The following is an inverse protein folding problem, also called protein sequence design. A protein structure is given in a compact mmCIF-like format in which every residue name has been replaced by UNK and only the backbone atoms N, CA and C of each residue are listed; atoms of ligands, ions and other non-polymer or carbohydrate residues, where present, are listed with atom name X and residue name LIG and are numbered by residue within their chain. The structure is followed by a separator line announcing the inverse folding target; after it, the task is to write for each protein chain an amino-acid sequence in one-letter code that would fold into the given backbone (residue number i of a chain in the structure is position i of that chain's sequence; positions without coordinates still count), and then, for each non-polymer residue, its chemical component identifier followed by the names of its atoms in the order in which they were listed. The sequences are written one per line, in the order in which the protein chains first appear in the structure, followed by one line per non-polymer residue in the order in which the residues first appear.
data_IF_318276829061
#
_entry.id   IF_318276829061
#
_cell.length_a   1.000
_cell.length_b   1.000
_cell.length_c   1.000
_cell.angle_alpha   90.00
_cell.angle_beta   90.00
_cell.angle_gamma   90.00
#
_symmetry.space_group_name_H-M   'P 1'
#
loop_
_entity.id
_entity.type
_entity.pdbx_description
1 polymer ?
#
# COMPACT_ATOMS: atom_id res chain seq x y z
N UNK A 1 -36.25 -9.19 3.27
CA UNK A 1 -34.78 -9.84 3.34
C UNK A 1 -33.89 -9.07 3.92
N UNK A 2 -33.31 -9.32 5.05
CA UNK A 2 -32.16 -8.40 5.66
C UNK A 2 -31.11 -8.91 5.15
N UNK A 3 -30.43 -8.11 3.80
CA UNK A 3 -29.21 -8.41 3.40
C UNK A 3 -28.01 -8.28 4.75
N UNK A 4 -27.50 -8.94 5.49
CA UNK A 4 -26.65 -9.25 6.93
C UNK A 4 -25.36 -8.97 5.99
N UNK A 5 -25.10 -7.73 6.02
CA UNK A 5 -23.87 -7.03 5.41
C UNK A 5 -22.91 -8.06 6.06
N UNK A 6 -22.16 -8.57 4.93
CA UNK A 6 -21.06 -9.73 5.04
C UNK A 6 -19.83 -9.44 5.93
N UNK A 7 -18.94 -9.91 7.39
CA UNK A 7 -18.09 -9.42 8.06
C UNK A 7 -17.29 -9.02 7.20
N UNK A 8 -16.58 -8.07 8.21
CA UNK A 8 -15.12 -7.77 7.34
C UNK A 8 -14.22 -9.30 7.73
N UNK A 9 -13.56 -9.88 7.06
CA UNK A 9 -12.89 -11.02 7.52
C UNK A 9 -11.72 -11.36 7.69
N UNK A 10 -11.09 -12.57 8.66
CA UNK A 10 -9.82 -11.99 8.61
C UNK A 10 -8.73 -12.30 7.94
N UNK A 11 -7.72 -11.44 7.27
CA UNK A 11 -7.01 -12.00 6.41
C UNK A 11 -5.48 -11.96 6.59
N UNK A 12 -4.33 -12.67 6.34
CA UNK A 12 -3.39 -12.90 6.09
C UNK A 12 -2.55 -12.54 4.84
N UNK A 13 -1.95 -11.53 4.72
CA UNK A 13 -1.52 -11.10 2.94
C UNK A 13 -0.16 -10.76 2.72
N UNK A 14 0.64 -10.98 2.18
CA UNK A 14 1.84 -10.51 1.59
C UNK A 14 1.64 -9.87 -0.19
N UNK A 15 2.55 -8.89 0.24
CA UNK A 15 2.90 -8.11 -1.18
C UNK A 15 4.30 -8.29 -1.32
N UNK A 16 4.74 -8.57 -2.71
CA UNK A 16 5.60 -8.69 -3.02
C UNK A 16 5.89 -8.12 -4.28
N UNK A 17 6.78 -6.77 -4.30
CA UNK A 17 7.27 -5.78 -4.89
C UNK A 17 8.49 -5.81 -5.40
N UNK A 18 8.81 -5.60 -6.92
CA UNK A 18 9.69 -5.28 -7.66
C UNK A 18 9.97 -4.10 -7.54
N UNK A 19 11.33 -3.70 -7.86
CA UNK A 19 11.85 -2.64 -7.25
C UNK A 19 13.16 -3.06 -8.49
N UNK A 20 13.45 -1.91 -9.96
CA UNK A 20 13.99 -1.99 -11.19
C UNK A 20 14.65 -0.61 -11.08
N UNK A 21 16.08 -0.15 -10.95
CA UNK A 21 16.50 1.19 -11.41
C UNK A 21 15.36 2.46 -10.89
N UNK A 22 15.01 2.17 -9.25
CA UNK A 22 14.41 3.45 -8.96
C UNK A 22 14.41 3.47 -7.04
N UNK A 23 13.96 4.34 -6.78
CA UNK A 23 13.70 4.85 -6.02
C UNK A 23 12.41 4.43 -4.78
N UNK A 24 12.10 3.07 -3.80
CA UNK A 24 10.81 2.81 -3.35
C UNK A 24 10.44 3.33 -2.35
N UNK A 25 11.42 4.03 -1.81
CA UNK A 25 11.02 5.04 0.09
C UNK A 25 12.45 5.54 0.00
N UNK A 26 12.61 6.95 -0.57
CA UNK A 26 13.58 7.77 0.38
C UNK A 26 13.57 7.78 2.02
N UNK A 27 15.24 8.61 2.26
CA UNK A 27 15.39 8.40 3.75
C UNK A 27 15.37 10.24 3.64
N UNK A 28 14.47 10.75 4.42
CA UNK A 28 15.07 12.30 4.69
C UNK A 28 15.85 12.62 5.27
N UNK A 29 16.35 11.83 6.25
CA UNK A 29 17.66 11.67 6.89
C UNK A 29 18.97 11.50 6.68
N UNK A 30 18.95 11.08 5.25
CA UNK A 30 19.76 10.16 4.51
C UNK A 30 19.96 11.11 3.02
N UNK A 31 19.26 12.44 2.89
CA UNK A 31 19.61 13.01 1.63
C UNK A 31 18.65 11.94 0.36
N UNK A 32 17.55 11.77 0.92
CA UNK A 32 16.78 10.76 0.10
C UNK A 32 17.05 9.64 -0.29
N UNK A 33 18.64 8.99 -0.09
CA UNK A 33 18.89 7.53 -0.57
C UNK A 33 17.84 6.72 0.13
N UNK A 34 17.26 5.22 -0.78
CA UNK A 34 16.82 4.42 -0.35
C UNK A 34 17.00 3.93 1.11
N UNK A 35 15.68 3.38 1.83
CA UNK A 35 16.24 3.22 2.42
C UNK A 35 16.41 1.68 3.07
N UNK A 36 17.62 1.68 3.97
CA UNK A 36 18.12 0.00 4.24
C UNK A 36 18.03 -0.09 5.40
N UNK A 37 18.20 -1.33 5.94
CA UNK A 37 18.64 -1.70 7.54
C UNK A 37 20.30 -2.13 7.39
N UNK A 38 20.65 -1.37 8.55
CA UNK A 38 22.34 -0.85 8.47
C UNK A 38 23.06 -2.37 8.71
N UNK A 39 22.29 -3.25 9.56
CA UNK A 39 23.18 -4.38 9.64
C UNK A 39 23.17 -5.55 8.78
N UNK A 40 22.23 -5.59 7.72
CA UNK A 40 22.47 -6.31 6.59
C UNK A 40 22.23 -5.67 5.27
N UNK A 41 21.73 -4.76 5.14
CA UNK A 41 21.95 -3.86 3.84
C UNK A 41 20.52 -4.02 3.39
N UNK A 42 19.55 -4.77 3.56
CA UNK A 42 18.20 -4.97 2.96
C UNK A 42 17.38 -4.03 2.97
N UNK A 43 16.94 -3.34 1.77
CA UNK A 43 16.14 -2.17 1.70
C UNK A 43 15.07 -2.28 2.40
N UNK A 44 14.50 -1.24 2.73
CA UNK A 44 13.38 -1.08 3.11
C UNK A 44 11.98 -0.08 2.78
N UNK A 45 11.01 -0.48 2.66
CA UNK A 45 9.67 -0.04 1.87
C UNK A 45 9.00 0.46 3.16
N UNK A 46 8.64 1.56 3.74
CA UNK A 46 7.26 1.56 4.88
C UNK A 46 6.25 1.76 4.84
N UNK A 47 5.35 0.86 5.55
CA UNK A 47 4.13 0.76 5.22
C UNK A 47 3.33 2.15 5.23
N UNK A 48 4.04 3.70 5.79
CA UNK A 48 3.53 4.39 5.32
C UNK A 48 3.78 5.64 4.08
N UNK A 49 4.74 5.00 3.07
CA UNK A 49 5.13 4.82 1.74
C UNK A 49 3.97 4.70 1.20
N UNK A 50 3.81 3.17 1.42
CA UNK A 50 2.74 2.06 0.96
C UNK A 50 1.18 2.97 0.61
N UNK A 51 0.62 2.83 2.17
CA UNK A 51 -0.56 3.75 2.66
C UNK A 51 -0.73 4.62 2.01
N UNK A 52 0.70 5.79 1.70
CA UNK A 52 0.23 7.22 0.78
C UNK A 52 -0.54 7.04 -0.52
N UNK A 53 0.47 5.92 -1.26
CA UNK A 53 0.07 5.80 -2.56
C UNK A 53 -1.55 5.36 -2.61
N UNK A 54 -2.01 4.44 -1.81
CA UNK A 54 -3.22 3.79 -1.97
C UNK A 54 -4.11 5.35 -2.14
N UNK A 55 -3.75 6.24 -0.64
CA UNK A 55 -4.83 7.36 -0.35
C UNK A 55 -4.59 8.42 -1.88
N UNK A 56 -4.04 8.51 -2.33
CA UNK A 56 -3.74 9.18 -3.66
C UNK A 56 -4.26 8.76 -4.99
N UNK A 57 -4.21 7.26 -5.29
CA UNK A 57 -5.48 6.73 -5.79
C UNK A 57 -6.64 7.21 -5.39
N UNK A 58 -7.18 7.11 -4.51
CA UNK A 58 -8.34 7.66 -3.85
C UNK A 58 -8.65 8.74 -4.01
N UNK A 59 -7.85 9.69 -3.99
CA UNK A 59 -7.84 10.82 -3.87
C UNK A 59 -8.33 11.96 -5.16
N UNK A 60 -7.38 10.95 -6.34
CA UNK A 60 -7.70 11.42 -8.05
C UNK A 60 -8.80 11.06 -8.31
N UNK A 61 -10.36 11.88 -7.72
CA UNK A 61 -11.53 11.36 -7.99
C UNK A 61 -11.76 11.56 -9.98
N UNK A 62 -10.55 11.89 -10.31
CA UNK A 62 -11.06 12.14 -11.83
C UNK A 62 -10.13 10.99 -12.75
N UNK A 63 -9.27 10.17 -12.02
CA UNK A 63 -8.21 9.95 -12.43
C UNK A 63 -8.91 8.01 -13.23
N UNK A 64 -8.26 7.64 -13.99
CA UNK A 64 -8.77 6.64 -14.50
C UNK A 64 -8.74 4.88 -13.79
N UNK A 65 -8.29 5.27 -12.11
CA UNK A 65 -8.08 3.91 -11.45
C UNK A 65 -9.29 4.30 -10.41
N UNK A 66 -9.60 5.57 -10.06
CA UNK A 66 -10.98 5.75 -9.35
C UNK A 66 -12.18 5.58 -10.20
N UNK A 67 -12.27 6.01 -11.32
CA UNK A 67 -13.23 5.70 -12.25
C UNK A 67 -13.48 4.23 -12.60
N UNK A 68 -12.28 3.45 -12.68
CA UNK A 68 -12.54 1.80 -13.05
C UNK A 68 -13.22 1.84 -11.36
N UNK A 69 -12.88 2.07 -10.47
CA UNK A 69 -13.22 1.62 -9.26
C UNK A 69 -14.28 2.22 -9.18
N UNK A 70 -14.90 3.24 -9.13
CA UNK A 70 -16.78 3.36 -9.12
C UNK A 70 -17.57 2.53 -9.70
N UNK A 71 -17.23 2.69 -11.04
CA UNK A 71 -17.75 1.49 -12.10
C UNK A 71 -18.20 0.13 -11.77
N UNK A 72 -16.75 -0.70 -11.26
CA UNK A 72 -16.61 -2.23 -10.98
C UNK A 72 -17.65 -2.04 -9.59
N UNK A 73 -17.61 -1.42 -8.61
CA UNK A 73 -17.79 -1.35 -7.38
C UNK A 73 -19.11 -0.67 -7.68
N UNK A 74 -20.06 -0.15 -8.11
CA UNK A 74 -20.85 0.64 -8.51
C UNK A 74 -21.41 1.81 -7.46
N UNK A 75 -20.26 2.18 -7.19
CA UNK A 75 -20.00 3.56 -5.79
C UNK A 75 -21.15 4.67 -6.26
N UNK A 76 -21.91 4.72 -5.48
CA UNK A 76 -22.83 6.13 -5.47
C UNK A 76 -22.70 6.98 -4.92
N UNK A 77 -22.15 7.26 -4.25
CA UNK A 77 -21.79 7.80 -3.29
C UNK A 77 -19.96 8.41 -2.70
N UNK A 78 -19.65 9.20 -3.58
CA UNK A 78 -17.98 9.61 -3.64
C UNK A 78 -17.24 9.80 -2.47
N UNK A 79 -18.44 10.44 -1.89
CA UNK A 79 -18.20 11.40 -0.07
C UNK A 79 -17.93 10.82 1.01
N UNK A 80 -18.37 9.39 0.91
CA UNK A 80 -17.49 8.28 1.51
C UNK A 80 -16.57 7.75 1.60
N UNK A 81 -16.02 7.92 0.36
CA UNK A 81 -14.75 7.92 0.60
C UNK A 81 -13.70 8.88 -0.01
N UNK A 82 -13.70 10.03 1.60
CA UNK A 82 -12.90 10.73 1.24
C UNK A 82 -11.19 10.62 1.98
N UNK A 83 -10.35 11.19 2.01
CA UNK A 83 -8.88 11.02 2.47
C UNK A 83 -8.82 12.31 3.63
N UNK A 84 -8.57 11.81 5.07
CA UNK A 84 -8.57 12.82 5.62
C UNK A 84 -7.42 12.97 6.37
N UNK A 85 -6.14 12.44 5.81
CA UNK A 85 -4.81 13.40 5.75
C UNK A 85 -4.70 14.32 4.99
N UNK A 86 -5.62 14.40 3.50
CA UNK A 86 -5.33 15.68 3.03
C UNK A 86 -6.34 16.83 3.42
N UNK A 87 -7.44 16.55 4.40
CA UNK A 87 -8.25 17.69 4.59
C UNK A 87 -7.88 18.46 5.68
N UNK A 88 -6.92 17.56 6.40
CA UNK A 88 -6.29 18.36 7.68
C UNK A 88 -5.09 19.40 6.59
N UNK A 89 -4.71 19.65 5.48
CA UNK A 89 -3.75 20.41 5.40
C UNK A 89 -4.59 21.61 4.47
N UNK A 90 -6.02 21.02 4.42
CA UNK A 90 -7.02 22.40 3.58
C UNK A 90 -7.20 22.93 4.94
N UNK A 91 -7.60 22.42 5.80
CA UNK A 91 -8.85 23.10 6.71
C UNK A 91 -7.91 23.87 7.87
N UNK A 92 -6.52 23.91 8.05
CA UNK A 92 -5.79 24.48 8.15
C UNK A 92 -6.11 26.31 7.91
N UNK A 93 -5.99 26.13 7.03
CA UNK A 93 -6.75 27.71 5.81
C UNK A 93 -8.24 27.90 5.68
N UNK A 94 -8.78 26.78 6.57
CA UNK A 94 -10.61 26.84 6.95
C UNK A 94 -10.74 27.39 8.22
N UNK A 95 -10.50 26.89 9.26
CA UNK A 95 -10.60 26.91 10.60
C UNK A 95 -10.58 27.85 12.25
N UNK A 96 -10.71 28.89 10.91
CA UNK A 96 -10.73 30.58 11.39
C UNK A 96 -12.88 30.38 11.03
N UNK A 97 -13.69 29.78 10.74
CA UNK A 97 -15.10 29.70 10.54
C UNK A 97 -15.51 29.05 10.35
N UNK A 98 -16.45 28.43 11.34
CA UNK A 98 -17.86 27.37 11.58
C UNK A 98 -17.16 26.11 12.47
N UNK A 99 -17.70 26.64 13.69
CA UNK A 99 -18.59 25.96 15.51
C UNK A 99 -20.01 25.48 14.65
N UNK A 100 -19.94 23.85 14.42
CA UNK A 100 -21.08 23.79 14.72
C UNK A 100 -21.66 21.87 13.14
N UNK A 101 -20.90 21.06 13.86
CA UNK A 101 -21.55 20.10 13.36
C UNK A 101 -19.99 18.76 13.59
N UNK A 102 -20.23 17.88 14.25
CA UNK A 102 -19.23 16.79 14.52
C UNK A 102 -20.06 16.07 13.80
N UNK A 103 -19.93 15.90 12.60
CA UNK A 103 -19.59 14.33 11.85
C UNK A 103 -18.48 13.84 11.83
N UNK A 104 -18.88 12.28 12.41
CA UNK A 104 -18.14 11.32 12.55
C UNK A 104 -17.45 11.57 11.42
N UNK A 105 -15.41 11.15 11.91
CA UNK A 105 -14.67 11.55 11.22
C UNK A 105 -14.34 10.37 10.33
N UNK A 106 -15.21 9.05 10.92
CA UNK A 106 -14.96 7.87 10.11
C UNK A 106 -15.96 7.56 8.71
N UNK A 107 -17.36 8.42 9.29
CA UNK A 107 -18.00 8.59 8.23
C UNK A 107 -17.55 8.76 6.37
N UNK A 108 -17.35 9.75 6.56
CA UNK A 108 -17.03 10.08 5.19
C UNK A 108 -15.26 10.00 4.59
N UNK A 109 -14.51 9.32 5.60
CA UNK A 109 -13.03 8.90 5.49
C UNK A 109 -12.71 7.47 5.30
N UNK A 110 -12.60 7.17 4.37
CA UNK A 110 -11.98 5.81 3.85
C UNK A 110 -10.69 5.59 4.58
N UNK A 111 -9.72 6.07 4.58
CA UNK A 111 -8.53 5.92 5.13
C UNK A 111 -8.34 5.88 6.74
N UNK A 112 -9.35 6.70 7.80
CA UNK A 112 -9.60 6.38 8.72
C UNK A 112 -10.14 5.13 9.16
N UNK A 113 -11.34 4.54 8.37
CA UNK A 113 -12.11 3.64 8.73
C UNK A 113 -10.64 2.23 8.35
N UNK A 114 -9.91 2.32 7.46
CA UNK A 114 -8.87 1.00 6.85
C UNK A 114 -7.74 1.12 7.30
N UNK A 115 -6.89 2.26 7.66
CA UNK A 115 -5.64 2.50 8.50
C UNK A 115 -5.62 2.77 9.73
N UNK A 116 -6.84 3.61 10.06
CA UNK A 116 -6.64 3.68 10.94
C UNK A 116 -6.10 5.56 11.09
N UNK A 117 -6.41 6.11 12.36
CA UNK A 117 -6.22 7.71 12.79
C UNK A 117 -5.74 7.83 13.85
N UNK A 118 -4.51 8.75 14.36
CA UNK A 118 -4.13 9.63 15.34
C UNK A 118 -4.14 10.93 15.78
N UNK A 119 -4.98 11.62 16.51
CA UNK A 119 -5.26 13.17 16.34
C UNK A 119 -4.78 13.14 17.95
N UNK A 120 -3.27 13.90 17.66
CA UNK A 120 -3.30 14.52 19.19
C UNK A 120 -3.33 16.31 19.58
N UNK A 121 -4.44 16.40 18.69
CA UNK A 121 -5.20 18.08 19.49
C UNK A 121 -5.38 17.88 20.68
N UNK A 122 -5.28 19.26 21.71
CA UNK A 122 -5.59 19.28 22.96
C UNK A 122 -7.30 18.62 23.24
N UNK A 123 -8.15 19.25 21.87
CA UNK A 123 -9.17 19.14 22.28
C UNK A 123 -10.10 17.78 21.59
N UNK A 124 -9.37 17.00 20.80
CA UNK A 124 -9.57 15.88 20.43
C UNK A 124 -8.85 14.75 20.53
N UNK A 125 -8.04 14.52 21.22
CA UNK A 125 -7.27 13.39 21.43
C UNK A 125 -7.27 12.19 21.65
N UNK A 126 -7.26 11.44 20.45
CA UNK A 126 -8.02 10.21 19.95
C UNK A 126 -6.73 9.09 18.98
N UNK A 127 -6.93 7.87 19.42
CA UNK A 127 -6.43 6.62 18.64
C UNK A 127 -7.54 6.10 18.39
N UNK A 128 -7.43 5.66 16.82
CA UNK A 128 -8.54 4.77 16.65
C UNK A 128 -7.49 4.00 15.45
N UNK A 129 -7.40 2.23 15.82
CA UNK A 129 -6.75 1.55 15.11
C UNK A 129 -7.57 1.09 13.70
N UNK A 130 -6.84 1.12 12.81
CA UNK A 130 -8.17 0.52 11.69
C UNK A 130 -7.72 -0.84 11.30
N UNK A 131 -8.14 -1.37 11.01
CA UNK A 131 -8.56 -2.82 9.98
C UNK A 131 -7.38 -3.25 9.10
N UNK A 132 -7.25 -2.65 8.63
CA UNK A 132 -6.07 -3.14 7.58
C UNK A 132 -4.30 -2.53 8.24
N UNK A 133 -3.43 -3.58 8.46
CA UNK A 133 -2.75 -3.30 8.86
C UNK A 133 -1.48 -3.83 8.32
N UNK A 134 -1.17 -3.07 7.16
CA UNK A 134 0.34 -2.83 6.52
C UNK A 134 1.73 -2.77 7.42
N UNK A 135 2.71 -3.87 7.56
CA UNK A 135 3.83 -4.26 8.26
C UNK A 135 5.20 -2.95 7.10
N UNK A 136 6.56 -3.12 7.53
CA UNK A 136 7.67 -2.51 6.58
C UNK A 136 7.66 -3.81 5.27
N UNK A 137 7.61 -3.37 4.33
CA UNK A 137 8.54 -4.32 3.14
C UNK A 137 9.69 -4.28 3.03
N UNK A 138 10.64 -5.72 3.73
CA UNK A 138 12.02 -5.66 3.50
C UNK A 138 11.97 -6.75 2.16
N UNK A 139 13.54 -6.21 1.52
CA UNK A 139 14.32 -6.60 0.56
C UNK A 139 14.46 -8.09 1.33
N UNK A 140 14.19 -9.06 0.27
CA UNK A 140 14.44 -10.55 0.77
C UNK A 140 16.25 -10.87 0.75
N UNK A 141 17.23 -10.10 -0.09
CA UNK A 141 18.46 -10.19 -0.18
C UNK A 141 18.73 -8.47 -0.07
N UNK A 142 20.20 -8.37 0.24
CA UNK A 142 21.00 -7.20 -0.29
C UNK A 142 20.54 -6.56 -1.26
N UNK A 143 20.32 -5.19 -1.11
CA UNK A 143 20.37 -3.88 -2.00
C UNK A 143 21.63 -3.31 -2.45
N UNK A 144 21.28 -2.95 -3.80
CA UNK A 144 22.58 -2.07 -4.26
C UNK A 144 22.20 -0.77 -4.64
N UNK A 145 22.46 0.47 -4.29
CA UNK A 145 22.43 1.86 -3.81
C UNK A 145 22.96 2.31 -4.91
N UNK A 146 22.37 2.75 -6.37
CA UNK A 146 23.70 3.71 -7.40
C UNK A 146 23.40 5.10 -6.58
N UNK A 147 24.12 5.89 -7.01
CA UNK A 147 23.98 7.37 -6.81
C UNK A 147 24.84 8.39 -7.78
N UNK A 148 23.83 8.85 -8.65
CA UNK A 148 24.45 9.89 -9.75
C UNK A 148 23.98 11.25 -9.36
N UNK A 149 24.83 12.36 -9.87
CA UNK A 149 24.15 13.60 -9.93
C UNK A 149 24.16 14.34 -11.47
N UNK A 150 23.04 14.15 -11.44
CA UNK A 150 22.35 14.78 -12.75
C UNK A 150 21.84 16.63 -12.62
N UNK A 151 22.73 17.42 -13.79
CA UNK A 151 22.36 18.80 -13.90
C UNK A 151 20.99 19.03 -14.17
N UNK A 152 20.34 19.98 -13.59
CA UNK A 152 19.27 20.49 -14.57
C UNK A 152 19.11 22.24 -14.49
N UNK A 153 19.07 22.32 -15.54
CA UNK A 153 18.81 24.11 -15.81
C UNK A 153 17.73 24.23 -14.87
N UNK A 154 18.12 25.23 -13.35
CA UNK A 154 16.87 25.73 -12.48
C UNK A 154 16.10 26.86 -13.46
N UNK A 155 14.64 26.75 -13.62
CA UNK A 155 14.17 27.95 -14.20
C UNK A 155 14.31 28.90 -13.64
N UNK A 156 14.61 30.14 -13.92
CA UNK A 156 15.25 31.54 -12.88
C UNK A 156 13.82 32.70 -13.34
N UNK A 157 13.15 33.23 -12.50
CA UNK A 157 12.71 34.12 -12.78
C UNK A 157 13.32 35.32 -13.48
N UNK A 158 12.70 35.43 -14.56
CA UNK A 158 13.02 36.86 -16.10
C UNK A 158 13.45 38.05 -15.42
N UNK A 159 13.23 38.27 -14.29
CA UNK A 159 13.55 39.37 -13.55
C UNK A 159 14.93 40.07 -13.08
N UNK A 160 16.16 39.05 -12.72
CA UNK A 160 17.34 39.58 -12.23
C UNK A 160 18.09 38.90 -13.46
N UNK A 161 19.45 39.37 -13.97
CA UNK A 161 20.67 38.94 -14.87
C UNK A 161 21.28 38.26 -13.36
N UNK A 162 20.92 37.00 -13.88
CA UNK A 162 21.67 35.79 -12.59
C UNK A 162 22.16 34.82 -13.33
N UNK A 163 22.90 34.87 -13.41
CA UNK A 163 23.70 33.43 -14.33
C UNK A 163 23.14 32.24 -14.05
N UNK A 164 22.71 31.25 -15.14
CA UNK A 164 22.04 30.49 -15.19
C UNK A 164 22.88 29.36 -14.63
N UNK A 165 22.72 29.16 -12.82
CA UNK A 165 23.27 27.96 -12.45
C UNK A 165 22.58 26.61 -12.83
N UNK A 166 23.67 25.81 -12.68
CA UNK A 166 23.00 24.39 -12.80
C UNK A 166 22.45 23.82 -11.34
N UNK A 167 21.03 23.38 -10.92
CA UNK A 167 21.36 22.80 -9.73
C UNK A 167 21.70 21.33 -9.93
N UNK A 168 22.04 20.82 -9.14
CA UNK A 168 22.58 19.96 -8.74
C UNK A 168 21.09 18.40 -8.52
N UNK A 169 21.07 17.69 -8.90
CA UNK A 169 19.86 17.22 -8.78
C UNK A 169 20.26 15.56 -8.65
N UNK A 170 20.32 15.31 -7.37
CA UNK A 170 20.94 13.89 -6.83
C UNK A 170 20.11 12.79 -7.66
N UNK A 171 20.53 11.65 -8.17
CA UNK A 171 19.57 10.81 -8.45
C UNK A 171 20.11 9.51 -7.60
N UNK A 172 19.43 8.95 -6.90
CA UNK A 172 19.95 7.76 -5.90
C UNK A 172 18.47 6.90 -5.85
N UNK A 173 18.72 5.56 -6.48
CA UNK A 173 18.09 4.31 -6.61
C UNK A 173 18.64 3.20 -6.47
N UNK A 174 17.81 2.05 -5.50
CA UNK A 174 18.59 0.64 -5.87
C UNK A 174 18.22 0.09 -7.28
N UNK A 175 19.45 -0.84 -7.37
CA UNK A 175 19.41 -1.11 -9.05
C UNK A 175 18.34 -2.41 -9.47
N UNK A 176 18.15 -2.80 -8.24
CA UNK A 176 17.23 -3.74 -8.00
C UNK A 176 17.11 -4.45 -7.05
N UNK A 177 16.14 -4.88 -6.73
CA UNK A 177 15.37 -5.90 -5.11
C UNK A 177 13.76 -5.96 -5.68
N UNK A 178 13.91 -7.53 -4.73
CA UNK A 178 12.59 -7.79 -4.45
C UNK A 178 11.97 -7.73 -2.99
N UNK A 179 11.24 -7.48 -2.91
CA UNK A 179 10.41 -6.61 -1.13
C UNK A 179 9.49 -7.73 -0.58
N UNK A 180 9.24 -8.15 0.32
CA UNK A 180 8.27 -8.67 0.98
C UNK A 180 7.24 -7.83 2.02
N UNK A 181 6.52 -7.33 1.69
CA UNK A 181 5.39 -6.79 2.31
C UNK A 181 4.13 -6.98 3.24
N UNK A 182 4.01 -7.87 4.53
CA UNK A 182 2.75 -8.14 4.93
C UNK A 182 1.86 -7.42 5.44
N UNK A 183 0.86 -7.50 5.51
CA UNK A 183 -0.13 -7.12 5.63
C UNK A 183 -1.74 -7.74 6.23
N UNK A 184 -2.22 -7.55 6.96
CA UNK A 184 -3.28 -8.31 7.60
C UNK A 184 -4.29 -7.36 8.41
N UNK A 185 -5.51 -7.92 7.70
CA UNK A 185 -6.94 -7.20 7.71
C UNK A 185 -7.55 -7.89 8.99
N UNK A 186 -8.00 -7.33 10.18
CA UNK A 186 -8.60 -7.48 11.76
C UNK A 186 -9.74 -7.43 12.08
N UNK A 187 -11.06 -8.19 12.11
CA UNK A 187 -12.30 -7.86 11.95
C UNK A 187 -12.54 -7.38 13.17
N UNK A 188 -11.82 -7.38 14.54
CA UNK A 188 -11.95 -6.96 16.03
C UNK A 188 -12.09 -5.53 15.84
N UNK A 189 -11.11 -4.74 15.20
CA UNK A 189 -11.20 -3.47 15.06
C UNK A 189 -12.24 -2.60 14.01
N UNK A 190 -13.04 -3.82 13.46
CA UNK A 190 -14.24 -2.73 12.17
C UNK A 190 -15.14 -2.37 12.78
N UNK A 191 -15.73 -2.64 13.88
CA UNK A 191 -17.01 -2.08 14.87
C UNK A 191 -16.70 -0.90 15.10
N UNK A 192 -15.65 -0.82 15.74
CA UNK A 192 -15.19 0.94 16.50
C UNK A 192 -14.42 1.83 14.73
N UNK A 193 -13.89 1.17 13.96
CA UNK A 193 -13.65 2.08 12.78
C UNK A 193 -14.42 2.22 12.01
N UNK A 194 -15.84 1.42 12.19
CA UNK A 194 -16.91 1.55 11.50
C UNK A 194 -16.59 0.92 9.86
N UNK A 195 -15.25 0.17 9.59
CA UNK A 195 -14.84 -0.43 8.27
C UNK A 195 -15.91 -1.36 7.94
N UNK A 196 -16.15 -1.43 6.59
CA UNK A 196 -17.45 -2.35 5.52
C UNK A 196 -16.27 -3.60 4.80
N UNK A 197 -17.18 -4.17 4.48
CA UNK A 197 -16.33 -4.86 3.15
C UNK A 197 -16.72 -4.20 2.18
N UNK A 198 -17.21 -3.25 1.62
CA UNK A 198 -16.76 -2.45 0.57
C UNK A 198 -15.10 -1.57 0.66
N UNK A 199 -15.28 -0.94 1.53
CA UNK A 199 -13.99 -0.78 2.33
C UNK A 199 -12.62 -1.19 2.01
N UNK A 200 -12.81 -2.50 2.33
CA UNK A 200 -11.46 -3.74 2.31
C UNK A 200 -11.49 -4.30 1.00
N UNK A 201 -12.67 -4.03 0.14
CA UNK A 201 -12.94 -4.74 -1.64
C UNK A 201 -12.42 -3.31 -2.56
N UNK A 202 -12.62 -2.22 -2.00
CA UNK A 202 -11.66 -1.03 -2.22
C UNK A 202 -9.89 -0.95 -2.50
N UNK A 203 -9.96 -1.78 -1.12
CA UNK A 203 -8.39 -1.83 -0.81
C UNK A 203 -7.80 -2.46 -1.50
N UNK A 204 -8.27 -3.31 -1.59
CA UNK A 204 -7.79 -5.00 -2.37
C UNK A 204 -7.79 -4.83 -3.75
N UNK A 205 -8.42 -4.18 -4.75
CA UNK A 205 -8.61 -3.98 -5.69
C UNK A 205 -7.68 -2.87 -6.01
N UNK A 206 -7.11 -1.52 -5.27
CA UNK A 206 -6.01 -0.76 -5.67
C UNK A 206 -4.82 -1.10 -5.44
N UNK A 207 -4.18 -1.97 -4.63
CA UNK A 207 -3.22 -2.76 -4.29
C UNK A 207 -2.50 -3.03 -5.76
N UNK A 208 -2.56 -3.36 -6.92
CA UNK A 208 -1.92 -3.56 -8.11
C UNK A 208 -1.55 -2.17 -8.76
N UNK A 209 -2.77 -1.28 -8.76
CA UNK A 209 -2.70 -0.21 -9.10
C UNK A 209 -1.46 1.05 -8.26
N UNK A 210 -1.04 0.76 -7.11
CA UNK A 210 -0.65 1.96 -5.85
C UNK A 210 0.78 2.20 -6.73
N UNK A 211 1.79 1.74 -7.40
CA UNK A 211 2.92 2.52 -8.09
C UNK A 211 2.49 2.29 -9.50
N UNK A 212 2.14 2.06 -10.20
CA UNK A 212 2.01 2.28 -11.71
C UNK A 212 1.15 3.78 -11.79
N UNK A 213 0.18 3.79 -11.32
CA UNK A 213 -0.44 4.90 -11.10
C UNK A 213 -0.25 6.15 -10.15
N UNK A 214 1.21 6.09 -9.32
CA UNK A 214 2.25 7.15 -8.57
C UNK A 214 3.13 6.84 -8.95
N UNK A 215 3.70 6.98 -10.25
CA UNK A 215 5.02 6.81 -10.74
C UNK A 215 5.81 8.22 -10.73
N UNK A 216 7.49 8.46 -10.70
CA UNK A 216 7.34 9.67 -10.63
C UNK A 216 9.39 9.28 -11.28
N UNK A 217 9.43 10.64 -11.58
CA UNK A 217 10.89 10.36 -12.29
C UNK A 217 11.90 9.24 -11.46
N UNK A 218 11.95 9.38 -10.06
CA UNK A 218 13.18 8.89 -9.38
C UNK A 218 12.28 7.23 -8.72
N UNK A 219 10.97 7.15 -9.46
CA UNK A 219 10.69 5.60 -8.99
C UNK A 219 9.79 5.69 -10.17
N UNK A 220 10.19 5.19 -11.50
CA UNK A 220 9.47 4.80 -12.76
C UNK A 220 9.01 3.43 -12.69
N UNK A 221 10.22 2.60 -11.68
CA UNK A 221 9.91 0.77 -12.29
C UNK A 221 9.87 0.28 -10.98
N UNK A 222 8.47 0.66 -10.52
CA UNK A 222 8.45 -0.48 -9.39
C UNK A 222 6.99 -1.24 -9.57
N UNK A 223 6.63 -1.72 -8.93
CA UNK A 223 5.57 -2.96 -9.26
C UNK A 223 5.34 -4.21 -8.05
N UNK A 224 4.11 -4.03 -8.19
CA UNK A 224 3.53 -4.95 -6.92
C UNK A 224 3.13 -6.31 -8.08
N UNK A 225 4.70 -7.26 -7.81
CA UNK A 225 4.14 -8.59 -8.61
C UNK A 225 3.07 -9.81 -8.44
N UNK A 226 3.33 -9.69 -7.14
CA UNK A 226 1.94 -10.56 -6.30
C UNK A 226 1.58 -9.42 -5.20
N UNK A 227 0.12 -9.82 -4.69
CA UNK A 227 -0.49 -9.48 -4.17
C UNK A 227 -1.19 -10.53 -3.49
N UNK A 228 -0.59 -11.65 -2.29
CA UNK A 228 -1.06 -12.59 -1.68
C UNK A 228 -2.16 -12.36 -0.97
N UNK A 229 -3.50 -12.72 -1.07
CA UNK A 229 -4.46 -12.89 -0.03
C UNK A 229 -5.04 -14.18 0.37
N UNK A 230 -4.70 -14.15 1.66
CA UNK A 230 -5.06 -15.74 2.58
C UNK A 230 -6.07 -15.08 3.95
N UNK A 231 -7.53 -15.36 3.20
CA UNK A 231 -9.03 -15.25 3.93
C UNK A 231 -9.42 -16.38 4.76
N UNK A 232 -8.90 -16.15 6.51
CA UNK A 232 -9.16 -17.30 7.06
C UNK A 232 -10.60 -18.02 7.43
N UNK A 233 -10.64 -19.22 7.64
CA UNK A 233 -12.03 -19.61 7.20
C UNK A 233 -13.01 -19.16 9.01
N UNK A 234 -11.94 -18.69 9.86
CA UNK A 234 -12.26 -18.28 11.07
C UNK A 234 -12.18 -17.06 11.20
N UNK A 235 -13.16 -16.07 11.90
CA UNK A 235 -12.53 -14.44 12.36
C UNK A 235 -11.08 -14.69 13.11
N UNK A 236 -11.15 -15.63 14.10
CA UNK A 236 -10.22 -15.75 14.95
C UNK A 236 -8.75 -15.92 14.52
N UNK A 237 -9.17 -16.43 13.00
CA UNK A 237 -7.74 -17.12 12.73
C UNK A 237 -7.69 -18.89 12.13
N UNK A 238 -7.74 -19.46 11.45
CA UNK A 238 -7.19 -20.91 10.94
C UNK A 238 -6.24 -21.39 11.39
N UNK A 239 -4.66 -20.73 11.03
CA UNK A 239 -3.83 -21.52 11.28
C UNK A 239 -2.70 -19.92 11.54
N UNK A 240 -1.05 -20.39 11.62
CA UNK A 240 -0.22 -19.21 12.21
C UNK A 240 -0.18 -18.29 11.06
N UNK A 241 -0.29 -16.92 11.33
CA UNK A 241 0.11 -16.09 10.27
C UNK A 241 1.52 -16.02 9.72
N UNK A 242 2.65 -16.45 10.68
CA UNK A 242 3.81 -16.34 10.31
C UNK A 242 4.18 -17.50 9.36
N UNK A 243 3.51 -18.85 9.24
CA UNK A 243 3.79 -20.05 8.52
C UNK A 243 2.76 -19.56 7.63
N UNK A 244 2.28 -18.95 7.06
CA UNK A 244 1.43 -18.14 6.18
C UNK A 244 2.35 -17.05 5.28
N UNK A 245 2.99 -16.61 5.99
CA UNK A 245 3.94 -15.17 5.65
C UNK A 245 5.26 -15.91 4.88
N UNK A 246 5.89 -16.88 5.91
CA UNK A 246 7.04 -17.62 5.70
C UNK A 246 6.84 -18.32 4.14
N UNK A 247 5.78 -19.49 3.89
CA UNK A 247 5.71 -20.21 2.54
C UNK A 247 5.20 -18.78 1.72
N UNK A 248 4.65 -17.86 1.75
CA UNK A 248 4.50 -17.00 0.68
C UNK A 248 6.05 -15.77 -0.26
N UNK A 249 7.14 -15.83 1.01
CA UNK A 249 7.83 -15.16 1.38
C UNK A 249 9.15 -15.53 0.07
N UNK A 250 9.48 -14.64 -1.00
CA UNK A 250 10.61 -15.06 -2.29
C UNK A 250 11.91 -15.15 -1.48
N UNK A 251 12.63 -16.20 -2.20
CA UNK A 251 13.85 -16.68 -1.20
C UNK A 251 14.93 -16.45 -2.36
N UNK A 252 15.94 -16.08 -1.85
CA UNK A 252 17.47 -16.17 -3.11
C UNK A 252 18.41 -16.78 -2.55
N UNK A 253 19.15 -17.88 -2.92
CA UNK A 253 20.06 -18.55 -2.65
C UNK A 253 20.92 -17.76 -1.43
N UNK A 254 20.95 -16.73 -2.13
CA UNK A 254 22.63 -15.70 -1.53
C UNK A 254 22.08 -14.62 -1.17
N UNK A 255 21.21 -14.33 0.01
CA UNK A 255 20.90 -13.28 0.43
C UNK A 255 21.45 -11.87 0.70
N UNK A 256 23.14 -12.46 0.97
CA UNK A 256 24.49 -11.56 1.16
C UNK A 256 24.41 -10.65 -0.08
N UNK A 257 24.10 -11.42 -0.92
CA UNK A 257 24.56 -10.87 -2.68
C UNK A 257 23.15 -10.05 -3.09
N UNK A 258 23.44 -8.63 -3.34
CA UNK A 258 22.73 -7.83 -4.38
C UNK A 258 21.69 -8.83 -5.49
N UNK A 259 20.66 -8.68 -5.82
CA UNK A 259 20.04 -9.02 -6.85
C UNK A 259 20.13 -8.48 -8.04
N UNK A 260 20.12 -9.06 -9.48
CA UNK A 260 20.00 -8.17 -10.39
C UNK A 260 18.86 -7.97 -11.25
N UNK A 261 18.27 -9.24 -10.82
CA UNK A 261 16.81 -9.57 -11.40
C UNK A 261 15.76 -10.63 -11.17
N UNK A 262 14.51 -10.15 -11.72
CA UNK A 262 13.93 -11.20 -10.95
C UNK A 262 14.16 -12.56 -10.66
N UNK A 263 14.85 -13.47 -11.81
CA UNK A 263 15.49 -14.73 -12.31
C UNK A 263 16.51 -15.28 -10.87
N UNK A 264 16.83 -14.48 -10.38
CA UNK A 264 17.90 -14.83 -9.31
C UNK A 264 17.29 -14.87 -8.14
N UNK A 265 15.82 -14.81 -7.66
CA UNK A 265 15.18 -15.73 -7.06
C UNK A 265 14.04 -16.64 -7.17
N UNK A 266 14.10 -18.14 -6.54
CA UNK A 266 13.52 -19.16 -6.90
C UNK A 266 11.88 -19.11 -6.36
N UNK A 267 11.60 -18.25 -6.80
CA UNK A 267 9.68 -17.74 -7.12
C UNK A 267 8.96 -17.71 -7.97
N UNK A 268 8.25 -18.67 -8.31
CA UNK A 268 6.89 -19.01 -9.61
C UNK A 268 5.62 -18.52 -8.58
N UNK A 269 4.87 -17.90 -8.79
CA UNK A 269 3.71 -17.63 -8.34
C UNK A 269 2.85 -18.80 -8.68
N UNK A 270 2.63 -19.76 -9.66
CA UNK A 270 1.90 -20.67 -9.87
C UNK A 270 2.03 -21.96 -8.72
N UNK A 271 3.95 -22.21 -8.78
CA UNK A 271 4.24 -23.19 -7.88
C UNK A 271 3.61 -22.61 -6.17
N UNK A 272 3.65 -21.54 -6.24
CA UNK A 272 3.44 -20.82 -4.61
C UNK A 272 2.32 -21.32 -4.21
N UNK A 273 1.33 -20.94 -5.45
CA UNK A 273 -0.36 -20.63 -4.91
C UNK A 273 -0.53 -23.11 -4.92
N UNK A 274 0.06 -23.54 -5.85
CA UNK A 274 0.39 -24.86 -5.18
C UNK A 274 0.27 -25.40 -4.08
N UNK A 275 1.38 -24.56 -3.55
CA UNK A 275 1.91 -25.54 -2.43
C UNK A 275 1.27 -24.72 -0.92
N UNK A 276 1.22 -23.64 -0.94
CA UNK A 276 0.39 -22.81 -0.12
C UNK A 276 -1.27 -23.53 0.00
N UNK A 277 -1.65 -23.93 -1.20
CA UNK A 277 -2.69 -24.42 -0.76
C UNK A 277 -3.54 -25.56 -0.59
N UNK A 278 -1.89 -26.31 -0.76
CA UNK A 278 -1.96 -27.86 -0.61
C UNK A 278 -1.79 -27.84 1.35
N UNK A 279 -0.91 -27.16 1.78
CA UNK A 279 0.07 -27.04 2.80
C UNK A 279 -1.48 -26.39 3.62
N UNK A 280 -1.84 -25.89 3.68
CA UNK A 280 -2.88 -25.03 4.50
C UNK A 280 -4.21 -25.42 4.10
N UNK A 281 -4.72 -26.63 3.14
CA UNK A 281 -5.47 -26.68 2.98
C UNK A 281 -6.72 -26.97 3.57
N UNK A 282 -8.43 -26.59 3.89
CA UNK A 282 -9.12 -26.66 4.44
C UNK A 282 -9.49 -25.21 6.13
N UNK A 283 -7.93 -24.60 5.50
CA UNK A 283 -7.72 -23.29 6.51
C UNK A 283 -8.05 -22.14 5.73
N UNK A 284 -8.55 -22.20 4.89
CA UNK A 284 -8.88 -20.58 4.20
C UNK A 284 -9.94 -20.77 3.58
N UNK A 285 -11.20 -19.75 3.42
CA UNK A 285 -12.20 -19.46 2.71
C UNK A 285 -11.77 -19.18 1.04
N UNK A 286 -10.66 -18.17 1.00
CA UNK A 286 -10.05 -17.48 0.07
C UNK A 286 -8.76 -17.55 -0.19
N UNK A 287 -8.41 -18.42 -0.93
CA UNK A 287 -6.90 -17.56 -1.20
C UNK A 287 -5.85 -17.23 -2.56
N UNK A 288 -5.30 -16.30 -2.84
CA UNK A 288 -4.55 -16.35 -4.10
C UNK A 288 -4.00 -14.98 -4.32
N UNK A 289 -4.16 -14.44 -5.80
CA UNK A 289 -3.06 -13.20 -5.68
C UNK A 289 -4.42 -12.39 -6.40
N UNK A 290 -4.49 -11.33 -5.37
CA UNK A 290 -4.90 -9.83 -5.74
C UNK A 290 -4.84 -9.27 -7.19
N UNK A 291 -3.61 -9.36 -7.79
CA UNK A 291 -3.18 -8.99 -9.03
C UNK A 291 -4.01 -9.95 -10.16
N UNK A 292 -4.40 -10.97 -9.88
CA UNK A 292 -5.09 -11.69 -10.69
C UNK A 292 -6.78 -10.61 -10.34
N UNK A 293 -7.40 -10.57 -11.56
CA UNK A 293 -8.74 -9.98 -11.66
C UNK A 293 -9.80 -10.95 -11.38
N UNK A 294 -9.87 -11.81 -12.12
CA UNK A 294 -10.35 -13.21 -11.69
C UNK A 294 -10.40 -14.10 -10.51
N UNK A 295 -9.38 -14.31 -9.58
CA UNK A 295 -9.45 -14.41 -8.25
C UNK A 295 -10.46 -13.01 -7.73
N UNK A 296 -9.82 -11.41 -7.79
CA UNK A 296 -10.71 -10.63 -6.99
C UNK A 296 -12.16 -10.32 -7.36
N UNK A 297 -12.67 -10.96 -8.43
CA UNK A 297 -14.11 -10.84 -8.78
C UNK A 297 -14.45 -12.35 -8.15
N UNK A 298 -13.78 -13.38 -8.05
CA UNK A 298 -14.21 -14.57 -7.17
C UNK A 298 -14.74 -14.40 -5.64
N UNK A 299 -13.68 -13.29 -4.99
CA UNK A 299 -13.12 -12.81 -3.40
C UNK A 299 -14.37 -11.75 -3.09
N UNK A 300 -14.66 -11.16 -4.12
CA UNK A 300 -16.16 -9.87 -4.27
C UNK A 300 -16.84 -10.17 -5.22
N UNK A 301 -17.62 -11.05 -5.26
CA UNK A 301 -18.36 -11.27 -6.52
C UNK A 301 -19.15 -9.64 -6.53
N UNK A 302 -19.61 -9.31 -7.59
CA UNK A 302 -20.18 -7.92 -8.09
C UNK A 302 -21.94 -8.59 -7.88
N UNK A 303 -22.70 -8.44 -6.85
CA UNK A 303 -24.44 -8.97 -6.77
C UNK A 303 -25.00 -7.70 -8.20
N UNK A 304 -25.11 -8.57 -9.04
CA UNK A 304 -26.14 -7.81 -10.41
C UNK A 304 -27.08 -7.64 -9.39
N UNK A 305 -27.55 -5.92 -9.54
CA UNK A 305 -28.94 -5.74 -8.77
C UNK A 305 -29.46 -4.98 -9.71
#
# INVERSE_FOLDING_TARGET
MNTESKAVPRVTGLLVIEVRNSNPNGDPDRESDPRTRAHDGKGIISDVSFKRKLRELVLNKVGPVWSAMKKTMAIKDDDKFGIHVDDDTRKREKSSKEEGQKKSLSGNHWDVRVFGSTSLEEKDNFIRTGVAQFSIGVSAAKVRIQRDTNTVKAGVDVSKDADRGMAPLGFRIVEHGVYAMPFLVNPSAATKSECTLEDIELLCRLIPYAYPHNSSRIRPLVEVRHAWYFEHKSPLGSCSDFAILDALTPTKADPKEPSTSWADYSYNGEDVYKAVSKEFEGKFEHFGDLCDAAFVEQVFPHTNG
#
